data_IF_167657381931
#
_entry.id   IF_167657381931
#
_cell.length_a   1.000
_cell.length_b   1.000
_cell.length_c   1.000
_cell.angle_alpha   90.00
_cell.angle_beta   90.00
_cell.angle_gamma   90.00
#
_symmetry.space_group_name_H-M   'P 1'
#
loop_
_entity.id
_entity.type
_entity.pdbx_description
1 polymer ?
#
# COMPACT_ATOMS: atom_id res chain seq x y z
N UNK A 1 43.14 -40.58 7.70
CA UNK A 1 42.58 -38.94 6.98
C UNK A 1 41.23 -38.68 6.69
N UNK A 2 41.02 -37.44 6.99
CA UNK A 2 39.64 -36.53 7.61
C UNK A 2 39.68 -35.98 6.42
N UNK A 3 38.63 -36.27 5.69
CA UNK A 3 37.80 -35.60 4.29
C UNK A 3 37.16 -34.55 5.39
N UNK A 4 37.46 -33.44 4.68
CA UNK A 4 37.24 -32.14 4.92
C UNK A 4 35.87 -31.57 3.88
N UNK A 5 34.89 -31.94 4.42
CA UNK A 5 33.55 -31.31 3.72
C UNK A 5 33.37 -29.65 3.92
N UNK A 6 33.65 -29.46 2.32
CA UNK A 6 33.31 -28.07 2.32
C UNK A 6 31.80 -27.67 1.63
N UNK A 7 31.56 -27.31 3.20
CA UNK A 7 29.86 -27.03 2.82
C UNK A 7 30.04 -25.33 2.02
N UNK A 8 29.84 -25.52 0.45
CA UNK A 8 29.36 -24.19 -0.07
C UNK A 8 27.91 -23.95 0.12
N UNK A 9 28.04 -22.90 0.94
CA UNK A 9 26.95 -22.18 1.41
C UNK A 9 26.71 -21.12 0.17
N UNK A 10 25.72 -21.51 -1.08
CA UNK A 10 25.70 -20.04 -1.89
C UNK A 10 24.96 -19.03 -1.27
N UNK A 11 25.09 -18.16 -1.02
CA UNK A 11 24.97 -16.91 -0.85
C UNK A 11 23.96 -16.32 -1.70
N UNK A 12 22.48 -16.58 -1.56
CA UNK A 12 21.94 -15.93 -2.80
C UNK A 12 21.36 -14.78 -2.76
N UNK A 13 22.15 -13.38 -3.16
CA UNK A 13 21.98 -12.29 -3.05
C UNK A 13 20.89 -11.02 -4.22
N UNK A 14 19.93 -11.28 -4.18
CA UNK A 14 19.14 -10.26 -5.21
C UNK A 14 18.87 -9.09 -5.06
N UNK A 15 19.25 -8.21 -5.79
CA UNK A 15 19.31 -7.17 -5.51
C UNK A 15 17.65 -6.17 -6.37
N UNK A 16 16.53 -5.31 -5.07
CA UNK A 16 15.58 -5.06 -5.89
C UNK A 16 15.13 -3.62 -5.57
N UNK A 17 14.82 -2.92 -6.32
CA UNK A 17 14.96 -1.70 -6.21
C UNK A 17 13.62 -1.05 -5.38
N UNK A 18 13.69 -0.02 -4.59
CA UNK A 18 12.87 0.55 -3.64
C UNK A 18 12.52 1.58 -3.78
N UNK A 19 13.66 2.85 -4.91
CA UNK A 19 13.56 3.89 -5.00
C UNK A 19 12.77 4.81 -3.90
N UNK A 20 12.34 6.29 -4.28
CA UNK A 20 11.40 7.15 -3.08
C UNK A 20 10.16 6.42 -2.71
N UNK A 21 9.90 5.05 -3.30
CA UNK A 21 8.27 4.30 -3.04
C UNK A 21 8.84 4.15 -1.28
N UNK A 22 10.18 3.99 -1.52
CA UNK A 22 10.64 3.07 0.60
C UNK A 22 9.96 4.22 1.40
N UNK A 23 10.58 5.73 1.02
CA UNK A 23 10.07 6.59 2.34
C UNK A 23 8.58 6.81 2.06
N UNK A 24 7.60 6.65 1.01
CA UNK A 24 6.61 6.83 0.52
C UNK A 24 5.85 5.78 2.06
N UNK A 25 6.18 4.52 1.67
CA UNK A 25 5.65 3.15 2.53
C UNK A 25 5.61 3.42 3.80
N UNK A 26 6.78 4.10 4.15
CA UNK A 26 7.61 4.20 5.55
C UNK A 26 6.44 5.11 6.80
N UNK A 27 6.84 6.24 6.01
CA UNK A 27 5.25 7.37 5.99
C UNK A 27 3.98 6.65 6.74
N UNK A 28 3.39 5.88 5.32
CA UNK A 28 1.88 4.93 5.57
C UNK A 28 2.15 4.53 6.60
N UNK A 29 3.27 3.60 6.68
CA UNK A 29 3.51 2.37 7.82
C UNK A 29 3.29 3.17 9.09
N UNK A 30 3.91 4.02 9.18
CA UNK A 30 4.19 4.85 10.95
C UNK A 30 2.86 5.93 11.19
N UNK A 31 1.83 6.27 10.23
CA UNK A 31 0.61 6.73 10.43
C UNK A 31 -0.70 5.54 10.11
N UNK A 32 -0.10 4.56 10.39
CA UNK A 32 -1.20 3.21 10.68
C UNK A 32 -1.97 3.01 9.53
N UNK A 33 -1.92 3.48 8.16
CA UNK A 33 -2.73 3.73 7.73
C UNK A 33 -3.81 2.00 6.53
N UNK A 34 -2.93 1.17 6.99
CA UNK A 34 -2.91 -0.56 6.08
C UNK A 34 -4.02 -0.84 7.50
N UNK A 35 -3.48 -0.87 9.09
CA UNK A 35 -4.57 -1.08 9.72
C UNK A 35 -5.76 -0.49 9.91
N UNK A 36 -5.72 1.05 9.86
CA UNK A 36 -6.61 1.57 9.51
C UNK A 36 -8.30 1.50 8.57
N UNK A 37 -7.64 1.17 7.32
CA UNK A 37 -8.78 0.70 6.57
C UNK A 37 -8.76 -0.82 6.36
N UNK A 38 -8.44 -1.79 7.25
CA UNK A 38 -8.53 -2.92 7.61
C UNK A 38 -9.75 -3.19 8.58
N UNK A 39 -9.67 -1.88 9.29
CA UNK A 39 -10.43 -2.42 10.28
C UNK A 39 -11.55 -1.60 9.80
N UNK A 40 -11.73 -0.52 8.96
CA UNK A 40 -13.20 0.18 8.10
C UNK A 40 -13.22 -0.33 7.12
N UNK A 41 -12.95 -1.28 6.83
CA UNK A 41 -13.41 -2.32 5.18
C UNK A 41 -14.10 -3.80 5.75
N UNK A 42 -13.14 -3.95 6.88
CA UNK A 42 -12.86 -5.52 7.50
C UNK A 42 -11.82 -6.66 5.85
N UNK A 43 -11.48 -7.56 6.94
CA UNK A 43 -10.83 -8.46 6.36
C UNK A 43 -11.34 -9.72 5.99
N UNK A 44 -11.33 -10.78 4.96
CA UNK A 44 -11.89 -11.92 4.78
C UNK A 44 -10.57 -12.80 4.76
N UNK A 45 -10.48 -14.41 5.20
CA UNK A 45 -10.15 -15.15 5.53
C UNK A 45 -8.68 -15.83 4.41
N UNK A 46 -9.69 -15.68 3.15
CA UNK A 46 -9.27 -16.16 2.19
C UNK A 46 -8.93 -15.05 1.24
N UNK A 47 -8.85 -13.81 1.63
CA UNK A 47 -7.89 -12.45 0.95
C UNK A 47 -6.77 -12.90 0.52
N UNK A 48 -5.60 -13.32 -0.22
CA UNK A 48 -4.31 -12.79 -0.08
C UNK A 48 -3.69 -11.70 -0.10
N UNK A 49 -4.26 -10.43 -0.54
CA UNK A 49 -4.22 -9.04 0.03
C UNK A 49 -4.79 -8.29 0.99
N UNK A 50 -5.01 -7.75 1.92
CA UNK A 50 -5.87 -7.17 2.54
C UNK A 50 -6.28 -5.74 1.99
N UNK A 51 -7.30 -4.70 2.08
CA UNK A 51 -7.74 -3.79 1.22
C UNK A 51 -6.48 -2.64 1.67
N UNK A 52 -6.00 -2.54 3.19
CA UNK A 52 -5.42 -1.57 3.49
C UNK A 52 -4.07 -1.69 2.88
N UNK A 53 -3.68 -3.50 2.55
CA UNK A 53 -2.36 -3.16 1.86
C UNK A 53 -2.77 -2.51 -0.01
N UNK A 54 -3.73 -3.18 -0.44
CA UNK A 54 -4.32 -3.00 -2.01
C UNK A 54 -4.43 -1.09 -1.59
N UNK A 55 -4.79 -0.43 -0.94
CA UNK A 55 -4.87 1.25 -0.47
C UNK A 55 -3.22 1.74 -0.96
N UNK A 56 -2.35 0.88 0.16
CA UNK A 56 -0.81 1.11 0.20
C UNK A 56 -0.49 1.17 -0.98
N UNK A 57 -0.66 0.08 -1.84
CA UNK A 57 -0.05 0.13 -2.83
C UNK A 57 -0.54 0.83 -3.93
N UNK A 58 -1.94 1.80 -4.17
CA UNK A 58 -2.31 2.27 -5.06
C UNK A 58 -1.66 3.61 -4.50
N UNK A 59 -1.27 4.12 -3.83
CA UNK A 59 -0.81 5.04 -3.18
C UNK A 59 0.79 5.40 -3.84
N UNK A 60 1.14 4.13 -3.40
CA UNK A 60 2.74 4.29 -4.25
C UNK A 60 2.82 4.01 -5.62
N UNK A 61 1.65 3.62 -6.61
CA UNK A 61 1.87 3.51 -7.75
C UNK A 61 1.38 5.60 -8.37
N UNK A 62 0.59 6.03 -7.30
CA UNK A 62 -0.26 7.32 -7.72
C UNK A 62 0.90 8.39 -7.49
N UNK A 63 1.90 7.56 -6.75
CA UNK A 63 2.98 8.92 -6.57
C UNK A 63 4.17 8.77 -6.79
N UNK A 64 4.52 7.02 -7.51
CA UNK A 64 5.66 6.44 -8.27
C UNK A 64 5.79 6.77 -9.83
N UNK A 65 4.46 6.40 -10.24
CA UNK A 65 4.21 6.84 -11.74
C UNK A 65 2.82 6.85 -12.36
N UNK A 66 2.98 8.12 -12.95
CA UNK A 66 1.19 8.07 -13.25
C UNK A 66 1.27 7.93 -14.55
N UNK A 67 -0.06 7.12 -14.99
CA UNK A 67 -0.69 6.71 -16.04
C UNK A 67 -0.91 5.40 -16.53
N UNK A 68 -0.62 4.11 -15.79
CA UNK A 68 -0.98 3.08 -15.76
C UNK A 68 -2.41 2.48 -15.59
N UNK A 69 -2.62 2.22 -16.95
CA UNK A 69 -4.49 1.50 -16.26
C UNK A 69 -4.49 0.35 -15.36
N UNK A 70 -5.10 0.02 -14.70
CA UNK A 70 -5.34 -0.77 -13.11
C UNK A 70 -5.07 -2.46 -13.51
N UNK A 71 -5.16 -2.75 -14.80
CA UNK A 71 -4.41 -4.33 -15.48
C UNK A 71 -3.21 -4.22 -15.31
N UNK A 72 -2.14 -3.20 -15.63
CA UNK A 72 -0.79 -3.17 -15.66
C UNK A 72 -0.14 -3.17 -13.84
N UNK A 73 -0.87 -3.03 -12.86
CA UNK A 73 -0.05 -3.03 -11.55
C UNK A 73 0.35 -3.94 -11.12
N UNK A 74 0.31 -5.33 -11.17
CA UNK A 74 1.01 -6.30 -11.04
C UNK A 74 2.31 -6.32 -11.73
N UNK A 75 2.34 -6.13 -13.04
CA UNK A 75 4.15 -5.69 -14.07
C UNK A 75 4.82 -4.53 -13.65
N UNK A 76 3.64 -3.52 -12.85
CA UNK A 76 4.64 -2.51 -12.96
C UNK A 76 4.97 -2.63 -11.11
N UNK A 77 4.32 -3.47 -10.22
CA UNK A 77 4.97 -4.30 -9.24
C UNK A 77 6.17 -5.11 -9.41
N UNK A 78 6.10 -5.99 -9.96
CA UNK A 78 7.34 -6.87 -10.34
C UNK A 78 8.92 -5.90 -10.43
N UNK A 79 8.67 -4.48 -10.62
CA UNK A 79 9.66 -3.65 -11.14
C UNK A 79 10.69 -3.25 -9.55
N UNK A 80 10.26 -3.26 -8.34
CA UNK A 80 10.17 -2.86 -7.10
C UNK A 80 10.42 -4.01 -6.52
N UNK A 81 10.97 -3.82 -4.89
CA UNK A 81 10.93 -4.84 -3.52
C UNK A 81 9.17 -4.94 -2.83
N UNK A 82 8.40 -5.86 -3.77
CA UNK A 82 6.84 -5.83 -3.40
C UNK A 82 6.49 -6.05 -2.40
N UNK A 83 7.20 -7.26 -1.58
CA UNK A 83 7.29 -7.57 -0.31
C UNK A 83 7.98 -6.56 0.85
N UNK A 84 8.82 -5.75 0.42
CA UNK A 84 9.18 -5.02 1.67
C UNK A 84 8.85 -3.27 1.37
N UNK A 85 8.10 -3.36 0.46
CA UNK A 85 6.74 -2.06 0.37
C UNK A 85 5.78 -2.09 0.66
N UNK A 86 4.92 -3.45 0.64
CA UNK A 86 3.74 -4.01 0.87
C UNK A 86 3.66 -4.95 1.93
N UNK A 87 4.85 -5.73 2.51
CA UNK A 87 4.05 -6.29 3.61
C UNK A 87 4.81 -7.92 2.97
N UNK A 88 5.05 -8.43 3.83
CA UNK A 88 5.64 -10.07 3.96
C UNK A 88 5.03 -10.96 3.28
N UNK A 89 5.33 -11.75 2.06
CA UNK A 89 4.83 -12.18 1.31
C UNK A 89 3.59 -12.04 0.30
N UNK A 90 3.13 -10.84 0.12
CA UNK A 90 2.76 -10.34 -0.99
C UNK A 90 3.87 -9.87 -2.31
N UNK A 91 3.04 -10.60 -3.18
CA UNK A 91 2.91 -10.99 -4.41
C UNK A 91 2.62 -9.59 -5.54
N UNK A 92 2.92 -9.30 -6.40
CA UNK A 92 2.64 -8.28 -7.22
C UNK A 92 1.46 -9.10 -8.20
N UNK A 93 1.39 -10.22 -8.50
CA UNK A 93 0.02 -11.25 -9.09
C UNK A 93 -1.40 -11.19 -8.13
N UNK A 94 -0.84 -10.85 -6.96
CA UNK A 94 -2.49 -10.35 -6.06
C UNK A 94 -2.88 -8.74 -6.07
N UNK A 95 -2.24 -8.07 -6.58
CA UNK A 95 -2.42 -6.53 -7.11
C UNK A 95 -3.35 -6.76 -8.70
N UNK A 96 -4.07 -7.91 -8.68
CA UNK A 96 -5.16 -7.15 -10.23
C UNK A 96 -6.12 -6.80 -10.19
N UNK A 97 -6.52 -6.27 -11.09
CA UNK A 97 -7.62 -4.98 -11.14
C UNK A 97 -8.94 -5.48 -10.48
N UNK A 98 -9.19 -6.78 -10.65
CA UNK A 98 -10.26 -7.48 -9.84
C UNK A 98 -10.45 -6.92 -8.45
N UNK A 99 -8.91 -7.10 -7.73
CA UNK A 99 -8.70 -6.62 -6.43
C UNK A 99 -8.78 -4.90 -6.06
N UNK A 100 -7.89 -4.41 -7.15
CA UNK A 100 -8.02 -3.12 -6.70
C UNK A 100 -9.34 -2.15 -6.91
N UNK A 101 -10.65 -2.83 -7.99
CA UNK A 101 -11.60 -2.50 -8.50
C UNK A 101 -12.65 -2.57 -7.36
N UNK A 102 -12.66 -3.76 -6.29
CA UNK A 102 -13.46 -3.77 -5.44
C UNK A 102 -12.79 -3.07 -4.27
N UNK A 103 -11.66 -2.87 -4.15
CA UNK A 103 -11.31 -1.84 -2.85
C UNK A 103 -11.66 -0.75 -3.05
N UNK A 104 -11.80 -0.42 -4.33
CA UNK A 104 -12.55 1.28 -4.74
C UNK A 104 -13.66 1.00 -4.65
N UNK A 105 -14.45 0.42 -4.88
CA UNK A 105 -15.85 -0.15 -4.45
C UNK A 105 -16.30 0.28 -3.25
N UNK A 106 -15.26 -0.79 -2.40
CA UNK A 106 -15.95 -0.58 -1.09
C UNK A 106 -15.33 0.25 -0.17
N UNK A 107 -14.57 1.15 -0.80
CA UNK A 107 -13.98 2.80 0.05
C UNK A 107 -15.06 3.52 -0.56
N UNK A 108 -15.78 3.63 -1.82
CA UNK A 108 -17.02 4.39 -2.23
C UNK A 108 -18.11 4.50 -1.56
N UNK A 109 -18.59 2.82 -1.52
CA UNK A 109 -19.25 2.54 -0.66
C UNK A 109 -19.86 3.06 0.82
N UNK A 110 -18.05 2.89 1.55
CA UNK A 110 -18.16 3.41 3.03
C UNK A 110 -17.73 5.19 3.19
N UNK A 111 -17.82 5.57 1.90
CA UNK A 111 -17.32 7.32 2.00
C UNK A 111 -16.20 7.72 2.16
N UNK A 112 -15.64 8.17 1.13
CA UNK A 112 -14.21 8.64 1.07
C UNK A 112 -14.21 9.90 2.10
N UNK A 113 -14.75 10.88 2.76
CA UNK A 113 -14.81 11.83 3.04
C UNK A 113 -14.32 11.41 4.57
N UNK A 114 -15.17 10.15 5.10
CA UNK A 114 -14.82 9.84 6.33
C UNK A 114 -13.51 9.12 6.46
N UNK A 115 -13.93 8.42 5.67
CA UNK A 115 -12.18 7.49 5.63
C UNK A 115 -11.03 8.36 5.64
N UNK A 116 -10.90 9.90 4.96
CA UNK A 116 -9.74 11.01 4.84
C UNK A 116 -9.90 11.34 5.74
N UNK A 117 -10.77 11.98 6.50
CA UNK A 117 -10.92 12.41 7.90
C UNK A 117 -9.93 11.78 9.22
N UNK A 118 -10.40 10.54 9.00
CA UNK A 118 -9.95 9.78 10.13
C UNK A 118 -8.36 9.65 9.50
N UNK A 119 -8.18 9.14 9.01
CA UNK A 119 -6.41 8.99 8.70
C UNK A 119 -5.46 10.15 8.07
N UNK A 120 -6.35 11.84 8.20
CA UNK A 120 -5.99 12.45 8.54
C UNK A 120 -5.14 12.79 9.82
N UNK A 121 -6.35 12.94 10.38
CA UNK A 121 -7.03 12.89 12.07
C UNK A 121 -5.28 11.78 12.71
N UNK A 122 -5.59 10.84 11.94
CA UNK A 122 -3.81 9.56 12.39
C UNK A 122 -2.84 10.53 12.41
N UNK A 123 -2.52 10.79 10.77
CA UNK A 123 -1.32 11.82 10.65
C UNK A 123 -1.04 12.72 11.65
N UNK A 124 -2.23 14.18 11.53
CA UNK A 124 -1.88 14.87 12.75
C UNK A 124 -1.55 14.74 14.50
N UNK A 125 -2.33 13.39 14.77
CA UNK A 125 -1.68 12.83 16.37
C UNK A 125 -0.61 12.37 15.69
N UNK A 126 0.40 11.41 14.73
CA UNK A 126 1.26 10.82 14.79
C UNK A 126 2.54 12.24 15.02
N UNK A 127 2.69 13.15 13.87
CA UNK A 127 3.56 14.18 13.73
C UNK A 127 3.19 15.50 14.46
N UNK A 128 2.14 15.39 15.68
CA UNK A 128 1.89 16.54 16.03
C UNK A 128 1.61 17.63 15.99
N UNK A 129 0.87 17.43 14.91
CA UNK A 129 1.02 19.00 13.95
C UNK A 129 -0.13 19.72 15.04
N UNK A 130 0.90 21.18 15.05
CA UNK A 130 -0.35 22.21 15.51
C UNK A 130 -1.39 22.79 14.78
N UNK A 131 -2.97 22.18 15.00
CA UNK A 131 -4.03 22.40 14.66
C UNK A 131 -4.61 24.35 15.44
N UNK A 132 -3.96 25.16 14.84
CA UNK A 132 -4.17 26.26 14.79
C UNK A 132 -6.20 26.98 14.31
N UNK A 133 -5.98 26.00 13.16
CA UNK A 133 -7.93 25.34 12.74
C UNK A 133 -7.93 24.70 11.97
N UNK A 134 -8.91 23.97 12.38
CA UNK A 134 -9.24 22.70 11.64
C UNK A 134 -10.85 23.54 10.64
N UNK A 135 -10.46 23.19 9.44
CA UNK A 135 -11.34 23.64 8.25
C UNK A 135 -11.38 21.85 7.43
N UNK A 136 -12.74 21.15 7.37
CA UNK A 136 -12.77 19.83 6.85
C UNK A 136 -13.47 20.25 5.28
N UNK A 137 -12.58 20.72 4.36
CA UNK A 137 -12.84 21.16 3.22
C UNK A 137 -13.18 20.08 2.19
N UNK A 138 -14.19 19.17 2.09
CA UNK A 138 -14.52 18.10 1.60
C UNK A 138 -14.59 17.84 0.12
N UNK A 139 -13.73 18.63 -0.84
CA UNK A 139 -14.24 18.50 -2.01
C UNK A 139 -14.27 17.65 -2.98
N UNK A 140 -15.78 17.20 -3.09
CA UNK A 140 -16.04 15.94 -4.09
C UNK A 140 -15.54 16.02 -5.53
N UNK A 141 -14.55 15.49 -6.46
CA UNK A 141 -14.67 15.29 -7.61
C UNK A 141 -15.47 14.28 -8.27
N UNK A 142 -16.52 14.56 -9.24
CA UNK A 142 -17.72 14.71 -9.47
C UNK A 142 -16.88 13.80 -11.34
N UNK A 143 -16.49 12.74 -11.71
CA UNK A 143 -16.18 12.71 -12.57
C UNK A 143 -17.23 11.92 -13.94
N UNK A 144 -17.71 12.59 -14.47
CA UNK A 144 -18.75 12.43 -15.97
C UNK A 144 -18.15 11.59 -17.33
N UNK A 145 -18.66 10.68 -17.34
CA UNK A 145 -17.91 9.62 -18.71
C UNK A 145 -19.27 9.07 -19.33
#
# INVERSE_FOLDING_TARGET
MGNSVKMNLSLNIEVKNLDHLGIVAGIIDEIGLVDQINKILGQHPQEKVSAGQVVKAMILNGLGFVSGTLYMFPKYMDGYACEHLLGEGILPEYLNDDRLGRVLDQLYLKGLSEIFTLIALAAVKKYRVALSSLHLDSSSMHLHG
#
